data_IF_891625756789
#
_entry.id   IF_891625756789
#
_cell.length_a   1.000
_cell.length_b   1.000
_cell.length_c   1.000
_cell.angle_alpha   90.00
_cell.angle_beta   90.00
_cell.angle_gamma   90.00
#
_symmetry.space_group_name_H-M   'P 1'
#
loop_
_entity.id
_entity.type
_entity.pdbx_description
1 polymer ?
#
# COMPACT_ATOMS: atom_id res chain seq x y z
N UNK A 1 24.15 27.83 24.08
CA UNK A 1 23.12 26.30 24.15
C UNK A 1 22.88 25.91 22.32
N UNK A 2 23.57 25.50 21.68
CA UNK A 2 23.67 25.58 20.25
C UNK A 2 22.10 24.68 19.80
N UNK A 3 21.27 24.78 19.19
CA UNK A 3 20.01 24.46 18.99
C UNK A 3 20.44 23.49 17.60
N UNK A 4 21.00 22.60 17.35
CA UNK A 4 21.38 21.28 16.54
C UNK A 4 19.89 19.77 16.80
N UNK A 5 18.62 20.23 16.42
CA UNK A 5 17.73 19.26 15.93
C UNK A 5 16.53 19.26 15.15
N UNK A 6 16.96 20.47 13.95
CA UNK A 6 15.76 20.68 13.34
C UNK A 6 15.81 20.09 11.74
N UNK A 7 17.16 20.20 11.34
CA UNK A 7 17.27 19.86 9.95
C UNK A 7 17.22 18.65 9.63
N UNK A 8 16.92 17.30 10.28
CA UNK A 8 17.23 16.16 9.98
C UNK A 8 15.46 15.48 9.97
N UNK A 9 14.64 15.86 9.85
CA UNK A 9 13.06 15.68 10.47
C UNK A 9 12.42 16.11 9.33
N UNK A 10 12.39 17.23 8.49
CA UNK A 10 11.84 17.64 7.55
C UNK A 10 11.50 17.96 6.35
N UNK A 11 11.63 16.27 5.65
CA UNK A 11 10.99 15.50 4.72
C UNK A 11 10.50 14.36 4.84
N UNK A 12 11.02 13.82 5.84
CA UNK A 12 10.24 12.06 6.36
C UNK A 12 8.60 12.40 6.52
N UNK A 13 8.44 13.68 7.59
CA UNK A 13 6.84 13.75 7.71
C UNK A 13 6.04 14.01 6.81
N UNK A 14 6.77 14.64 5.33
CA UNK A 14 5.69 14.39 4.19
C UNK A 14 5.62 13.35 3.48
N UNK A 15 6.42 12.60 3.46
CA UNK A 15 6.37 11.17 2.70
C UNK A 15 5.33 10.49 3.76
N UNK A 16 5.43 10.59 4.99
CA UNK A 16 4.60 9.72 5.85
C UNK A 16 3.30 10.04 5.74
N UNK A 17 2.84 11.59 5.64
CA UNK A 17 1.64 12.23 5.45
C UNK A 17 1.15 11.31 3.67
N UNK A 18 1.93 11.44 2.66
CA UNK A 18 1.58 11.06 1.72
C UNK A 18 1.42 9.70 1.63
N UNK A 19 1.79 8.90 2.18
CA UNK A 19 1.95 7.36 2.90
C UNK A 19 0.22 7.53 3.27
N UNK A 20 -0.17 8.26 4.23
CA UNK A 20 -1.22 8.06 5.19
C UNK A 20 -2.81 8.56 4.09
N UNK A 21 -2.28 9.49 3.50
CA UNK A 21 -3.45 9.76 2.35
C UNK A 21 -3.36 8.82 1.41
N UNK A 22 -2.58 8.52 0.50
CA UNK A 22 -2.66 6.62 -0.22
C UNK A 22 -3.76 5.95 0.73
N UNK A 23 -3.05 5.49 1.98
CA UNK A 23 -3.17 4.18 2.47
C UNK A 23 -4.90 4.73 3.12
N UNK A 24 -5.60 5.76 3.65
CA UNK A 24 -6.97 6.07 3.57
C UNK A 24 -7.47 6.03 2.49
N UNK A 25 -7.03 6.27 1.11
CA UNK A 25 -8.00 6.03 -0.09
C UNK A 25 -8.05 4.53 -0.48
N UNK A 26 -6.90 3.64 -0.18
CA UNK A 26 -7.30 2.46 -0.60
C UNK A 26 -8.33 1.64 0.15
N UNK A 27 -8.49 2.61 1.71
CA UNK A 27 -9.23 1.89 2.47
C UNK A 27 -10.59 2.50 2.44
N UNK A 28 -10.80 3.18 1.68
CA UNK A 28 -12.20 3.51 1.12
C UNK A 28 -12.51 2.70 -0.40
N UNK A 29 -11.82 1.80 -0.66
CA UNK A 29 -12.22 0.90 -1.43
C UNK A 29 -13.48 0.03 -1.49
N UNK A 30 -14.68 0.38 -1.94
CA UNK A 30 -15.26 -0.82 -2.19
C UNK A 30 -14.55 -2.07 -1.43
N UNK A 31 -15.82 -3.09 -0.44
CA UNK A 31 -14.91 -4.42 -1.14
C UNK A 31 -15.90 -5.15 -2.01
N UNK A 32 -15.52 -6.32 -2.74
CA UNK A 32 -16.05 -7.34 -3.35
C UNK A 32 -16.98 -7.69 -2.50
N UNK A 33 -18.14 -8.39 -2.86
CA UNK A 33 -18.79 -9.46 -2.39
C UNK A 33 -18.23 -10.51 -1.44
N UNK A 34 -18.65 -10.65 -0.31
CA UNK A 34 -17.96 -11.89 0.47
C UNK A 34 -16.79 -11.91 1.01
N UNK A 35 -15.94 -10.55 1.01
CA UNK A 35 -14.85 -10.04 1.53
C UNK A 35 -15.02 -9.29 2.92
N UNK A 36 -14.32 -9.60 3.62
CA UNK A 36 -13.67 -8.60 5.28
C UNK A 36 -12.37 -8.62 5.14
N UNK A 37 -11.98 -6.85 5.59
CA UNK A 37 -10.46 -6.57 5.57
C UNK A 37 -9.98 -7.94 7.28
N UNK A 38 -9.03 -8.21 6.76
CA UNK A 38 -7.87 -8.75 7.77
C UNK A 38 -7.09 -7.57 8.35
N UNK A 39 -7.22 -6.76 9.12
CA UNK A 39 -6.74 -5.34 9.71
C UNK A 39 -5.36 -5.76 10.41
N UNK A 40 -5.32 -7.08 11.14
CA UNK A 40 -4.30 -7.79 11.44
C UNK A 40 -3.03 -7.61 11.08
N UNK A 41 -3.07 -8.24 9.70
CA UNK A 41 -2.40 -8.24 8.22
C UNK A 41 -1.96 -7.32 7.33
N UNK A 42 -2.08 -5.93 7.47
CA UNK A 42 -2.74 -4.71 7.07
C UNK A 42 -0.73 -3.70 7.03
N UNK A 43 -0.20 -3.71 6.13
CA UNK A 43 0.80 -3.18 6.12
C UNK A 43 1.07 -1.87 5.24
N UNK A 44 1.76 -0.72 5.52
CA UNK A 44 2.10 0.40 4.83
C UNK A 44 3.34 0.39 4.48
N UNK A 45 3.94 1.06 3.57
CA UNK A 45 5.81 1.38 3.70
C UNK A 45 6.23 2.59 2.67
N UNK A 46 6.82 3.20 2.83
CA UNK A 46 7.53 4.24 2.30
C UNK A 46 8.90 4.06 2.51
N UNK A 47 9.78 3.66 1.04
CA UNK A 47 11.56 3.57 1.03
C UNK A 47 11.59 3.11 -0.46
N UNK A 48 12.69 2.86 -1.00
CA UNK A 48 13.21 2.72 -2.11
C UNK A 48 12.79 1.21 -2.11
N UNK A 49 11.57 0.76 -3.24
CA UNK A 49 11.21 -0.41 -2.84
C UNK A 49 11.51 -1.22 -4.67
N UNK A 50 11.61 0.03 -5.60
CA UNK A 50 12.16 -0.66 -7.14
C UNK A 50 12.81 -0.23 -7.38
N UNK A 51 13.71 -0.81 -8.48
CA UNK A 51 15.43 -0.16 -8.96
C UNK A 51 16.56 0.55 -7.92
N UNK A 52 17.15 1.58 -8.58
CA UNK A 52 17.89 1.77 -7.62
C UNK A 52 18.19 3.32 -7.94
N UNK A 53 18.37 4.32 -6.83
CA UNK A 53 18.10 5.63 -7.06
C UNK A 53 17.52 6.82 -6.03
N UNK A 54 17.21 7.87 -6.26
CA UNK A 54 17.14 8.63 -4.92
C UNK A 54 15.64 9.24 -5.23
N UNK A 55 14.60 8.24 -4.79
CA UNK A 55 13.32 8.42 -5.31
C UNK A 55 12.59 7.82 -4.16
N UNK A 56 11.38 8.08 -3.45
CA UNK A 56 10.50 7.07 -2.81
C UNK A 56 9.54 6.51 -3.46
N UNK A 57 9.12 5.36 -2.65
CA UNK A 57 8.20 4.15 -3.65
C UNK A 57 7.29 4.09 -2.46
N UNK A 58 5.70 4.73 -2.69
CA UNK A 58 4.45 4.26 -1.62
C UNK A 58 4.06 2.65 -1.87
N UNK A 59 4.20 1.91 -0.86
CA UNK A 59 3.01 0.57 -0.87
C UNK A 59 2.38 0.33 0.14
N UNK A 60 1.32 0.17 -0.35
CA UNK A 60 -0.28 -0.11 0.50
C UNK A 60 -0.74 -1.72 0.62
N UNK A 61 -0.45 -2.40 1.58
CA UNK A 61 -0.74 -4.12 1.57
C UNK A 61 -2.28 -3.72 2.18
N UNK A 62 -3.38 -4.13 1.03
CA UNK A 62 -4.82 -4.66 1.95
C UNK A 62 -4.79 -5.82 2.37
N UNK A 63 -4.73 -6.11 3.45
CA UNK A 63 -4.88 -8.08 4.13
C UNK A 63 -7.08 -7.85 4.07
N UNK A 64 -6.70 -8.80 3.12
CA UNK A 64 -8.14 -9.30 3.10
C UNK A 64 -8.74 -10.97 3.47
N UNK A 65 -9.77 -11.41 3.58
CA UNK A 65 -10.40 -12.35 3.96
C UNK A 65 -11.71 -12.62 2.88
N UNK A 66 -11.60 -13.42 1.68
CA UNK A 66 -12.68 -13.91 0.89
C UNK A 66 -13.33 -15.10 0.12
N UNK A 67 -14.38 -15.09 0.10
CA UNK A 67 -14.91 -16.26 -0.62
C UNK A 67 -14.92 -16.41 -2.48
N UNK A 68 -14.37 -15.72 -2.34
CA UNK A 68 -14.26 -15.41 -3.71
C UNK A 68 -13.71 -16.10 -4.89
N UNK A 69 -13.65 -16.91 -5.81
CA UNK A 69 -12.59 -17.75 -6.96
C UNK A 69 -11.40 -16.44 -6.79
N UNK A 70 -9.83 -16.77 -7.22
CA UNK A 70 -8.53 -16.37 -7.05
C UNK A 70 -9.36 -14.73 -8.33
N UNK A 71 -9.48 -15.56 -9.83
CA UNK A 71 -9.78 -14.87 -10.87
C UNK A 71 -11.02 -13.87 -10.76
N UNK A 72 -11.40 -13.70 -9.61
CA UNK A 72 -12.61 -13.27 -9.70
C UNK A 72 -12.32 -12.19 -8.37
N UNK A 73 -11.25 -11.74 -7.53
CA UNK A 73 -10.93 -11.20 -6.51
C UNK A 73 -9.62 -10.39 -7.37
N UNK A 74 -8.98 -11.24 -8.15
CA UNK A 74 -7.90 -10.25 -9.02
C UNK A 74 -8.12 -9.77 -10.37
N UNK A 75 -9.89 -10.01 -10.89
CA UNK A 75 -9.97 -9.31 -11.51
C UNK A 75 -10.80 -7.83 -11.06
N UNK A 76 -11.29 -8.04 -10.15
CA UNK A 76 -12.22 -6.75 -9.12
C UNK A 76 -11.00 -5.81 -9.20
N UNK A 77 -9.93 -6.19 -8.56
CA UNK A 77 -8.79 -5.05 -8.22
C UNK A 77 -8.15 -4.75 -9.39
N UNK A 78 -7.94 -5.25 -10.23
CA UNK A 78 -7.32 -4.66 -11.61
C UNK A 78 -7.97 -3.74 -12.14
N UNK A 79 -9.87 -3.35 -12.30
CA UNK A 79 -10.16 -2.27 -12.66
C UNK A 79 -10.58 -1.25 -11.47
N UNK A 80 -10.11 -1.62 -10.19
CA UNK A 80 -9.97 -0.87 -8.82
C UNK A 80 -9.39 0.43 -9.71
N UNK A 81 -9.88 1.50 -8.84
CA UNK A 81 -9.21 2.35 -9.31
C UNK A 81 -8.32 3.54 -8.18
N UNK A 82 -7.27 4.04 -7.76
CA UNK A 82 -7.29 4.46 -6.39
C UNK A 82 -6.49 5.58 -7.30
N UNK A 83 -6.33 6.93 -6.87
CA UNK A 83 -5.66 7.83 -7.04
C UNK A 83 -4.10 7.93 -6.10
N UNK A 84 -3.23 8.05 -6.51
CA UNK A 84 -1.80 7.99 -6.23
C UNK A 84 -1.47 9.07 -5.62
N UNK A 85 -0.07 9.67 -5.24
CA UNK A 85 0.15 10.93 -4.27
C UNK A 85 0.27 11.82 -5.00
N UNK A 86 0.46 11.35 -6.64
CA UNK A 86 0.64 12.75 -7.49
C UNK A 86 -0.56 13.07 -8.92
N UNK A 87 -1.43 11.81 -8.59
CA UNK A 87 -2.74 11.95 -8.95
C UNK A 87 -2.81 10.92 -9.94
N UNK A 88 -1.53 10.11 -9.82
CA UNK A 88 -1.64 9.04 -10.69
C UNK A 88 -2.51 8.01 -10.83
N UNK A 89 -3.04 7.00 -11.97
CA UNK A 89 -4.28 6.04 -10.95
C UNK A 89 -3.41 4.59 -10.82
N UNK A 90 -3.96 4.60 -9.98
CA UNK A 90 -3.31 2.78 -9.20
C UNK A 90 -4.51 1.79 -9.16
N UNK A 91 -3.98 0.49 -9.81
CA UNK A 91 -4.93 -0.91 -9.84
C UNK A 91 -4.21 -1.52 -8.94
N UNK A 92 -4.97 -2.34 -8.48
CA UNK A 92 -4.41 -3.48 -7.08
C UNK A 92 -3.60 -4.63 -7.66
N UNK A 93 -2.78 -5.22 -7.35
CA UNK A 93 -2.13 -6.04 -7.73
C UNK A 93 -2.50 -7.30 -6.78
N UNK A 94 -3.32 -8.59 -6.89
CA UNK A 94 -3.21 -9.40 -5.60
C UNK A 94 -2.61 -10.45 -5.82
N UNK A 95 -2.27 -10.38 -4.38
CA UNK A 95 -1.11 -12.08 -3.94
C UNK A 95 -1.90 -12.81 -3.03
N UNK A 96 -2.70 -14.15 -3.68
CA UNK A 96 -3.32 -15.31 -2.76
C UNK A 96 -2.65 -16.46 -2.22
N UNK A 97 -2.72 -16.42 -0.88
CA UNK A 97 -1.63 -17.22 -0.47
C UNK A 97 -1.98 -18.60 -0.21
N UNK A 98 -1.56 -19.33 -1.15
CA UNK A 98 -2.03 -20.85 -1.17
C UNK A 98 -2.24 -21.86 -0.46
N UNK A 99 -0.45 -21.24 0.74
CA UNK A 99 -0.85 -21.85 2.41
C UNK A 99 -2.02 -21.88 3.07
N UNK A 100 -2.63 -20.69 2.89
CA UNK A 100 -3.59 -20.07 4.20
C UNK A 100 -4.36 -20.43 4.87
N UNK A 101 -4.66 -20.75 5.93
CA UNK A 101 -5.34 -21.12 6.93
C UNK A 101 -6.93 -21.23 6.14
N UNK A 102 -7.82 -21.77 5.68
CA UNK A 102 -8.99 -21.50 5.22
C UNK A 102 -9.72 -21.79 6.55
N UNK A 103 -9.85 -20.32 6.86
CA UNK A 103 -11.20 -20.32 8.16
C UNK A 103 -12.45 -20.25 7.98
N UNK A 104 -13.52 -21.28 7.87
CA UNK A 104 -14.86 -20.82 7.42
C UNK A 104 -14.88 -21.05 6.21
N UNK A 105 -14.24 -21.59 5.13
CA UNK A 105 -14.24 -21.38 3.60
C UNK A 105 -13.48 -20.15 3.16
N UNK A 106 -13.30 -19.24 3.79
CA UNK A 106 -12.39 -17.67 3.40
C UNK A 106 -10.68 -18.04 3.16
N UNK A 107 -10.73 -17.91 1.97
CA UNK A 107 -8.71 -17.55 1.96
C UNK A 107 -8.39 -16.33 2.22
N UNK A 108 -7.09 -16.18 2.85
CA UNK A 108 -6.25 -15.03 2.79
C UNK A 108 -6.10 -14.29 1.73
N UNK A 109 -5.92 -13.22 1.56
CA UNK A 109 -5.61 -12.57 0.05
C UNK A 109 -4.99 -10.72 0.58
N UNK A 110 -3.70 -10.67 0.32
CA UNK A 110 -2.94 -9.36 -0.23
C UNK A 110 -3.04 -8.33 -1.13
N UNK A 111 -3.90 -7.71 -1.02
CA UNK A 111 -3.95 -6.90 -2.45
C UNK A 111 -2.87 -5.32 -2.59
N UNK A 112 -1.64 -5.36 -3.15
CA UNK A 112 -0.87 -4.43 -3.33
C UNK A 112 -1.39 -3.10 -3.97
N UNK A 113 -1.22 -2.26 -3.76
CA UNK A 113 -1.31 -0.84 -4.61
C UNK A 113 0.15 0.11 -4.76
N UNK A 114 1.03 0.33 -5.41
CA UNK A 114 2.01 0.70 -5.40
C UNK A 114 2.08 1.71 -6.12
N UNK A 115 3.20 2.68 -5.76
CA UNK A 115 2.95 4.19 -6.25
C UNK A 115 4.58 4.68 -5.97
N UNK A 116 5.19 4.81 -7.63
CA UNK A 116 6.55 4.17 -7.86
C UNK A 116 7.46 5.71 -8.26
N UNK A 117 8.49 6.39 -7.95
CA UNK A 117 9.30 7.25 -8.42
C UNK A 117 9.15 8.49 -7.70
N UNK A 118 8.61 8.78 -6.91
CA UNK A 118 8.68 10.06 -6.42
C UNK A 118 9.87 10.88 -5.40
N UNK A 119 10.30 12.05 -5.79
CA UNK A 119 10.73 12.84 -4.97
C UNK A 119 11.54 12.22 -3.51
N UNK A 120 12.87 11.50 -3.71
CA UNK A 120 13.16 11.52 -2.28
C UNK A 120 12.93 12.70 -1.39
N UNK A 121 13.32 13.92 -1.77
CA UNK A 121 14.03 14.68 -0.60
C UNK A 121 14.97 14.44 0.42
N UNK A 122 15.16 14.68 1.51
CA UNK A 122 16.00 14.44 2.53
C UNK A 122 15.51 12.93 3.07
N UNK A 123 14.61 12.05 2.87
CA UNK A 123 13.78 11.10 3.66
C UNK A 123 15.24 9.92 3.36
N UNK A 124 15.87 9.39 4.18
CA UNK A 124 16.98 8.36 4.05
C UNK A 124 16.48 7.00 4.14
N UNK A 125 14.98 6.86 3.86
CA UNK A 125 14.47 5.46 3.46
C UNK A 125 14.16 5.33 1.93
N UNK A 126 14.53 6.31 1.19
CA UNK A 126 14.64 6.59 -0.16
C UNK A 126 15.58 6.63 -0.93
N UNK A 127 16.74 6.48 -0.13
CA UNK A 127 18.35 6.41 -0.97
C UNK A 127 19.26 5.02 -1.13
#
# INVERSE_FOLDING_TARGET
>A
MVAHTVVFRVPQWRNDENLARLSERVRMVPLPPRTEHDLRAEAREVRLLEGNGNHCDYLVHLALVTKLPDAEIARYYEFVTVEGVDGAKLSGTVYVNPSGSWREGFKGVIVEFFDGGHEAGFDLRCH
#
